data_IF_625172637704
#
_entry.id   IF_625172637704
#
_cell.length_a   1.000
_cell.length_b   1.000
_cell.length_c   1.000
_cell.angle_alpha   90.00
_cell.angle_beta   90.00
_cell.angle_gamma   90.00
#
_symmetry.space_group_name_H-M   'P 1'
#
loop_
_entity.id
_entity.type
_entity.pdbx_description
1 polymer ?
#
# COMPACT_ATOMS: atom_id res chain seq x y z
N UNK A 1 3.42 -9.61 -20.05
CA UNK A 1 4.44 -9.47 -18.47
C UNK A 1 4.09 -10.01 -17.14
N UNK A 2 5.25 -10.40 -16.79
CA UNK A 2 4.74 -11.10 -15.52
C UNK A 2 5.14 -10.09 -13.78
N UNK A 3 4.57 -10.00 -12.88
CA UNK A 3 4.88 -9.19 -12.23
C UNK A 3 4.31 -9.87 -10.77
N UNK A 4 4.92 -10.04 -9.68
CA UNK A 4 4.03 -10.56 -8.45
C UNK A 4 5.13 -9.69 -7.36
N UNK A 5 3.83 -9.05 -6.47
CA UNK A 5 3.43 -7.96 -5.95
C UNK A 5 3.25 -8.17 -4.39
N UNK A 6 3.67 -7.69 -3.36
CA UNK A 6 2.98 -7.61 -1.57
C UNK A 6 2.52 -6.71 -1.51
N UNK A 7 0.89 -6.49 -1.30
CA UNK A 7 0.21 -5.64 -1.66
C UNK A 7 0.17 -5.38 0.12
N UNK A 8 -0.18 -4.06 1.61
CA UNK A 8 -0.36 -4.10 2.29
C UNK A 8 -1.28 -3.41 3.12
N UNK A 9 -2.25 -3.33 4.02
CA UNK A 9 -2.62 -2.19 4.49
C UNK A 9 -3.10 -2.46 6.03
N UNK A 10 -3.00 -1.23 6.52
CA UNK A 10 -3.53 -1.35 7.95
C UNK A 10 -4.76 -0.63 7.71
N UNK A 11 -6.18 -1.54 8.03
CA UNK A 11 -7.39 -0.58 7.71
C UNK A 11 -7.91 -0.30 9.20
N UNK A 12 -8.97 0.95 9.13
CA UNK A 12 -9.15 1.62 10.30
C UNK A 12 -10.08 0.67 11.43
N UNK A 13 -10.42 -0.82 11.30
CA UNK A 13 -10.58 -1.51 12.11
C UNK A 13 -9.39 -1.65 13.49
N UNK A 14 -8.92 -1.39 13.09
CA UNK A 14 -6.98 -2.11 13.74
C UNK A 14 -6.93 -3.58 13.72
N UNK A 15 -8.06 -4.53 13.31
CA UNK A 15 -7.71 -5.75 13.31
C UNK A 15 -6.51 -6.10 13.32
N UNK A 16 -5.64 -5.74 12.71
CA UNK A 16 -3.90 -6.17 12.16
C UNK A 16 -3.85 -5.52 10.95
N UNK A 17 -2.68 -5.88 10.84
CA UNK A 17 -1.56 -5.51 9.24
C UNK A 17 -2.05 -7.02 7.88
N UNK A 18 -3.19 -6.36 7.56
CA UNK A 18 -3.60 -6.85 6.10
C UNK A 18 -2.55 -7.00 4.84
N UNK A 19 -2.09 -8.09 4.20
CA UNK A 19 -1.08 -8.31 3.05
C UNK A 19 -1.81 -9.64 1.84
N UNK A 20 -1.18 -9.18 0.89
CA UNK A 20 -1.51 -10.24 0.00
C UNK A 20 -0.30 -10.37 -0.67
N UNK A 21 0.18 -11.86 -1.22
CA UNK A 21 1.05 -11.66 -2.72
C UNK A 21 0.29 -12.29 -3.72
N UNK A 22 0.28 -11.49 -4.78
CA UNK A 22 -0.31 -11.65 -5.95
C UNK A 22 0.46 -11.84 -7.24
N UNK A 23 0.10 -12.43 -8.40
CA UNK A 23 0.87 -12.56 -9.54
C UNK A 23 -0.41 -11.91 -10.34
N UNK A 24 0.46 -10.71 -10.98
CA UNK A 24 -0.48 -10.11 -12.03
C UNK A 24 0.36 -10.06 -13.72
N UNK A 25 -0.56 -10.61 -14.56
CA UNK A 25 0.09 -10.80 -15.74
C UNK A 25 -0.59 -10.19 -16.58
N UNK A 26 0.15 -9.57 -17.49
CA UNK A 26 -0.46 -8.14 -18.42
C UNK A 26 0.13 -9.11 -20.19
N UNK A 27 -0.88 -9.04 -21.28
CA UNK A 27 -0.96 -9.78 -22.03
C UNK A 27 -1.74 -8.98 -23.41
N UNK A 28 -0.88 -8.41 -24.41
CA UNK A 28 -1.58 -7.10 -24.99
C UNK A 28 -2.39 -6.22 -23.99
N UNK A 29 -2.04 -5.61 -23.13
CA UNK A 29 -3.00 -4.60 -23.04
C UNK A 29 -4.31 -4.89 -21.81
N UNK A 30 -3.88 -6.39 -21.79
CA UNK A 30 -5.04 -6.84 -20.67
C UNK A 30 -4.51 -7.54 -19.46
N UNK A 31 -5.00 -7.14 -18.27
CA UNK A 31 -4.74 -7.73 -17.21
C UNK A 31 -5.21 -9.06 -16.38
N UNK A 32 -4.56 -9.45 -16.12
CA UNK A 32 -5.70 -10.72 -15.31
C UNK A 32 -4.39 -10.76 -13.60
N UNK A 33 -5.10 -11.35 -12.59
CA UNK A 33 -4.25 -11.62 -11.64
C UNK A 33 -4.76 -13.00 -10.89
N UNK A 34 -3.53 -13.44 -9.86
CA UNK A 34 -4.02 -14.66 -9.11
C UNK A 34 -3.38 -13.94 -7.54
N UNK A 35 -4.39 -14.59 -6.63
CA UNK A 35 -3.94 -13.81 -5.20
C UNK A 35 -3.34 -15.54 -4.91
N UNK A 36 -1.68 -15.35 -4.40
CA UNK A 36 -0.62 -16.73 -3.98
C UNK A 36 -1.52 -17.09 -2.85
N UNK A 37 -0.80 -16.12 -1.84
CA UNK A 37 -1.08 -15.84 -0.49
C UNK A 37 -1.54 -14.62 0.14
N UNK A 38 -1.99 -14.93 1.40
CA UNK A 38 -2.66 -14.04 2.09
C UNK A 38 -2.42 -14.32 3.51
N UNK A 39 -2.80 -13.02 4.11
CA UNK A 39 -2.23 -12.77 5.82
C UNK A 39 -2.72 -11.97 6.11
N UNK A 40 -2.87 -11.82 7.75
CA UNK A 40 -3.78 -10.61 9.14
C UNK A 40 -2.88 -10.63 9.77
N UNK A 41 -1.81 -9.90 10.21
CA UNK A 41 -1.40 -10.15 11.56
C UNK A 41 -1.74 -8.87 12.34
N UNK A 42 -2.70 -9.66 13.16
CA UNK A 42 -3.04 -9.40 14.22
C UNK A 42 -2.57 -8.23 15.10
N UNK A 43 -2.71 -7.25 14.84
CA UNK A 43 -2.47 -5.67 16.54
C UNK A 43 -1.78 -6.46 18.07
N UNK A 44 -1.03 -6.45 18.49
CA UNK A 44 -1.34 -6.57 19.92
C UNK A 44 -1.71 -4.86 20.62
N UNK A 45 -2.24 -5.22 21.43
CA UNK A 45 -3.09 -3.90 22.32
C UNK A 45 -2.13 -2.67 22.32
N UNK A 46 -0.86 -3.03 22.64
CA UNK A 46 0.03 -1.60 22.18
C UNK A 46 0.38 -1.03 20.80
N UNK A 47 0.20 -1.85 19.74
CA UNK A 47 -0.03 -0.93 18.64
C UNK A 47 -1.45 -0.65 18.30
N UNK A 48 -2.25 -0.95 18.48
CA UNK A 48 -3.59 -0.44 18.64
C UNK A 48 -3.47 0.66 19.42
N UNK A 49 -3.18 0.93 20.45
CA UNK A 49 -3.28 1.91 21.27
C UNK A 49 -2.44 3.06 20.80
N UNK A 50 -1.07 2.95 20.59
CA UNK A 50 -0.28 3.76 19.36
C UNK A 50 -0.91 4.23 18.37
N UNK A 51 -1.55 3.55 17.51
CA UNK A 51 -1.94 3.85 16.14
C UNK A 51 -3.38 4.39 16.34
N UNK A 52 -4.49 4.31 17.23
CA UNK A 52 -5.42 4.73 17.88
C UNK A 52 -4.97 6.36 18.44
N UNK A 53 -3.95 6.75 18.64
CA UNK A 53 -3.53 7.92 19.60
C UNK A 53 -2.66 9.12 18.80
N UNK A 54 -2.31 8.32 17.11
CA UNK A 54 -1.50 8.74 16.65
C UNK A 54 -1.93 10.58 15.97
N UNK A 55 -2.74 11.21 15.79
CA UNK A 55 -3.42 12.24 16.06
C UNK A 55 -2.85 13.31 17.02
N UNK A 56 -2.69 12.45 17.76
CA UNK A 56 -2.65 13.13 18.94
C UNK A 56 -1.04 13.43 19.27
N UNK A 57 -0.56 13.33 18.70
CA UNK A 57 1.14 12.96 19.04
C UNK A 57 1.51 14.44 19.03
N UNK A 58 2.22 14.88 19.51
CA UNK A 58 3.91 16.13 18.83
C UNK A 58 4.02 15.75 17.86
N UNK A 59 4.59 16.61 17.00
CA UNK A 59 4.87 16.75 15.58
C UNK A 59 6.41 15.80 15.76
N UNK A 60 6.80 15.97 16.30
CA UNK A 60 8.42 15.33 16.69
C UNK A 60 7.66 13.53 17.19
N UNK A 61 7.01 13.21 17.86
CA UNK A 61 6.27 11.86 18.51
C UNK A 61 5.31 11.39 17.26
N UNK A 62 4.80 11.67 16.49
CA UNK A 62 3.99 11.46 15.14
C UNK A 62 5.08 10.52 14.02
N UNK A 63 6.13 11.37 13.75
CA UNK A 63 7.38 11.34 13.20
C UNK A 63 8.10 9.99 13.42
N UNK A 64 8.43 9.84 14.58
CA UNK A 64 9.05 8.33 15.57
C UNK A 64 8.11 7.63 15.49
N UNK A 65 6.32 7.59 15.78
CA UNK A 65 5.56 6.51 15.23
C UNK A 65 5.83 5.81 13.46
N UNK A 66 6.18 6.81 12.89
CA UNK A 66 6.09 6.97 11.57
C UNK A 66 6.64 5.92 11.16
N UNK A 67 8.46 6.09 11.83
CA UNK A 67 9.37 5.15 11.31
C UNK A 67 9.44 4.05 11.92
N UNK A 68 8.49 3.92 12.97
CA UNK A 68 8.94 2.82 13.99
C UNK A 68 7.53 2.12 13.80
N UNK A 69 6.47 2.32 12.93
CA UNK A 69 5.25 1.39 12.55
C UNK A 69 6.15 1.11 11.18
N UNK A 70 6.85 1.41 10.33
CA UNK A 70 7.29 1.36 9.03
C UNK A 70 8.44 0.43 9.35
N UNK A 71 9.61 0.30 10.22
CA UNK A 71 10.51 -0.90 10.84
C UNK A 71 9.35 -2.14 11.29
N UNK A 72 8.30 -1.63 12.28
CA UNK A 72 7.48 -2.91 12.34
C UNK A 72 6.54 -3.15 11.28
N UNK A 73 6.27 -2.89 10.22
CA UNK A 73 5.76 -3.16 9.10
C UNK A 73 6.84 -4.26 8.40
N UNK A 74 8.22 -3.50 8.01
CA UNK A 74 9.21 -4.26 7.01
C UNK A 74 9.97 -5.45 7.87
N UNK A 75 9.51 -5.87 9.30
CA UNK A 75 9.27 -6.95 10.22
C UNK A 75 8.18 -7.89 9.78
N UNK A 76 7.12 -7.90 9.72
CA UNK A 76 6.04 -8.42 9.27
C UNK A 76 6.24 -8.39 7.86
N UNK A 77 6.57 -7.86 7.15
CA UNK A 77 6.72 -8.57 5.31
C UNK A 77 7.83 -9.93 5.85
N UNK A 78 8.73 -9.50 6.15
CA UNK A 78 9.70 -10.26 6.02
C UNK A 78 9.55 -11.72 6.83
N UNK A 79 8.53 -11.55 7.79
CA UNK A 79 7.80 -12.67 8.36
C UNK A 79 7.19 -13.72 7.50
N UNK A 80 5.76 -12.36 6.97
CA UNK A 80 5.25 -13.52 5.85
C UNK A 80 6.30 -13.71 4.55
N UNK A 81 7.14 -13.37 4.01
CA UNK A 81 7.89 -13.81 3.19
C UNK A 81 8.45 -15.19 3.39
N UNK A 82 9.00 -15.28 4.70
CA UNK A 82 9.29 -16.78 5.26
C UNK A 82 8.60 -17.42 5.73
N UNK A 83 7.32 -17.02 6.44
CA UNK A 83 6.23 -18.31 6.52
C UNK A 83 5.29 -19.04 5.19
N UNK A 84 5.59 -18.09 3.95
CA UNK A 84 5.15 -18.21 2.68
C UNK A 84 6.06 -18.72 1.92
N UNK A 85 7.50 -19.05 1.88
CA UNK A 85 9.06 -19.22 1.58
C UNK A 85 8.69 -18.41 -0.24
N UNK A 86 8.49 -16.71 0.23
CA UNK A 86 8.65 -16.13 -0.95
C UNK A 86 9.97 -15.30 -1.44
N UNK A 87 11.23 -15.94 -0.66
CA UNK A 87 12.38 -15.11 -1.53
C UNK A 87 12.58 -14.88 -2.79
N UNK A 88 12.95 -14.21 -3.03
CA UNK A 88 13.34 -13.85 -4.84
C UNK A 88 12.30 -14.24 -5.56
N UNK A 89 11.15 -13.81 -4.66
CA UNK A 89 9.75 -14.35 -5.97
C UNK A 89 9.10 -12.81 -6.06
N UNK A 90 9.38 -11.50 -4.92
CA UNK A 90 8.87 -10.69 -4.79
C UNK A 90 9.35 -9.85 -5.52
N UNK A 91 8.89 -8.49 -6.43
CA UNK A 91 9.24 -7.85 -7.18
C UNK A 91 9.27 -6.45 -6.53
N UNK A 92 8.13 -6.29 -6.02
CA UNK A 92 7.85 -4.69 -5.67
C UNK A 92 7.07 -5.03 -4.22
N UNK A 93 7.05 -4.40 -2.92
CA UNK A 93 5.85 -4.24 -1.72
C UNK A 93 5.90 -3.10 -1.82
N UNK A 94 4.13 -3.19 -2.14
CA UNK A 94 3.27 -1.62 -1.84
C UNK A 94 2.39 -1.73 -0.87
N UNK A 95 2.67 -0.29 0.01
CA UNK A 95 1.89 -0.13 1.31
C UNK A 95 1.36 1.11 1.67
N UNK A 96 -0.20 0.83 1.71
CA UNK A 96 -0.34 1.84 2.30
C UNK A 96 -0.59 2.79 3.11
N UNK A 97 0.26 1.98 4.50
CA UNK A 97 0.14 2.15 5.88
C UNK A 97 -0.80 2.19 6.71
N UNK A 98 -1.03 3.24 7.08
CA UNK A 98 -2.10 3.21 8.38
C UNK A 98 -2.43 4.97 8.03
N UNK A 99 -3.94 5.00 8.20
CA UNK A 99 -4.19 6.39 7.90
C UNK A 99 -4.36 6.79 8.97
N UNK A 100 -3.82 8.21 8.88
CA UNK A 100 -4.05 9.09 10.40
C UNK A 100 -4.93 10.69 10.16
N UNK A 101 -4.46 10.95 8.91
CA UNK A 101 -5.15 12.22 8.42
C UNK A 101 -5.71 12.02 6.88
N UNK A 102 -7.31 12.46 6.60
CA UNK A 102 -7.81 11.95 5.62
C UNK A 102 -9.03 13.22 5.28
N UNK A 103 -8.33 14.48 5.01
CA UNK A 103 -8.78 16.02 4.71
C UNK A 103 -9.06 16.29 4.12
N UNK A 104 -9.83 15.88 2.94
CA UNK A 104 -9.42 16.30 1.14
C UNK A 104 -9.91 17.75 0.70
N UNK A 105 -10.62 18.50 2.30
CA UNK A 105 -10.91 20.10 1.87
C UNK A 105 -9.61 21.08 1.90
N UNK A 106 -8.84 20.23 2.70
CA UNK A 106 -7.02 20.79 3.15
C UNK A 106 -6.36 19.99 2.27
N UNK A 107 -6.46 18.94 1.32
CA UNK A 107 -5.44 18.38 0.42
C UNK A 107 -4.57 17.66 1.30
N UNK A 108 -4.97 17.29 2.27
CA UNK A 108 -4.34 16.77 3.55
C UNK A 108 -4.58 15.06 4.19
N UNK A 109 -3.51 14.30 3.34
CA UNK A 109 -3.43 12.73 3.57
C UNK A 109 -2.50 12.55 4.16
N UNK A 110 -1.90 11.76 4.91
CA UNK A 110 -1.01 11.25 5.74
C UNK A 110 -1.43 9.61 6.31
N UNK A 111 -0.37 8.62 6.05
CA UNK A 111 -0.45 7.55 6.21
C UNK A 111 0.96 7.64 7.48
N UNK A 112 1.31 6.70 8.31
CA UNK A 112 1.72 5.82 9.25
C UNK A 112 2.39 5.15 8.60
N UNK A 113 3.90 4.74 8.34
CA UNK A 113 4.30 3.72 7.72
C UNK A 113 5.96 3.92 6.76
N UNK A 114 6.73 4.40 7.45
CA UNK A 114 8.25 4.62 6.61
C UNK A 114 8.46 3.64 5.40
N UNK A 115 8.60 4.04 4.49
CA UNK A 115 8.78 3.23 3.32
C UNK A 115 10.03 3.36 3.36
N UNK A 116 10.78 4.11 4.13
CA UNK A 116 12.21 3.70 3.54
C UNK A 116 12.83 2.79 4.84
N UNK A 117 12.07 3.01 5.95
CA UNK A 117 12.79 2.09 6.58
C UNK A 117 11.89 0.16 6.20
N UNK A 118 11.05 -0.01 5.65
CA UNK A 118 10.38 -1.48 5.51
C UNK A 118 11.56 -1.58 3.70
N UNK A 119 11.78 -0.87 3.44
CA UNK A 119 12.47 -1.01 2.00
C UNK A 119 14.39 -1.41 2.82
N UNK A 120 14.98 -0.92 4.05
CA UNK A 120 15.82 -0.92 4.48
C UNK A 120 15.62 -2.22 5.49
N UNK A 121 14.84 -2.86 5.51
CA UNK A 121 14.44 -4.51 6.38
C UNK A 121 14.60 -5.68 5.45
N UNK A 122 13.61 -4.77 4.39
CA UNK A 122 13.36 -6.14 3.33
C UNK A 122 13.96 -6.70 2.40
N UNK A 123 15.13 -5.70 2.04
CA UNK A 123 15.90 -5.85 0.42
C UNK A 123 15.48 -5.49 -0.35
N UNK A 124 14.05 -5.09 -0.02
CA UNK A 124 13.11 -5.26 -1.56
C UNK A 124 12.50 -3.57 -1.91
N UNK A 125 12.31 -3.36 -3.19
CA UNK A 125 11.79 -2.07 -3.91
C UNK A 125 10.36 -1.69 -3.06
N UNK A 126 10.22 -0.91 -2.56
CA UNK A 126 9.15 -0.39 -1.97
C UNK A 126 8.45 0.72 -2.14
N UNK A 127 6.80 0.60 -2.46
CA UNK A 127 6.39 1.83 -2.88
C UNK A 127 5.22 2.34 -1.43
N UNK A 128 5.17 3.53 -1.43
CA UNK A 128 4.37 4.03 -0.02
C UNK A 128 3.58 5.27 -0.74
N UNK A 129 2.71 6.12 -0.31
CA UNK A 129 2.17 7.30 -0.21
C UNK A 129 1.61 7.38 -1.75
N UNK A 130 0.55 6.99 -1.94
CA UNK A 130 0.04 6.40 -3.39
C UNK A 130 -0.54 7.63 -3.78
N UNK A 131 -1.59 8.49 -2.64
CA UNK A 131 -2.44 9.97 -2.68
C UNK A 131 -1.74 11.13 -2.92
N UNK A 132 -0.66 11.21 -2.52
CA UNK A 132 0.08 12.90 -2.02
C UNK A 132 -0.40 13.73 -3.22
N UNK A 133 -0.13 12.99 -4.60
CA UNK A 133 0.11 14.33 -5.36
C UNK A 133 -1.52 14.04 -6.09
N UNK A 134 -2.53 13.02 -6.03
CA UNK A 134 -3.80 13.00 -6.07
C UNK A 134 -4.40 13.86 -5.12
N UNK A 135 -4.05 14.01 -3.52
CA UNK A 135 -4.94 15.80 -2.85
C UNK A 135 -4.20 16.56 -3.27
N UNK A 136 -2.58 16.98 -3.54
CA UNK A 136 -2.30 17.86 -4.11
C UNK A 136 -3.41 18.66 -5.45
N UNK A 137 -3.50 17.99 -6.33
CA UNK A 137 -4.90 17.62 -7.37
C UNK A 137 -5.83 18.13 -7.05
N UNK A 138 -6.43 18.21 -5.90
CA UNK A 138 -7.78 18.11 -5.47
C UNK A 138 -8.79 16.59 -5.40
N UNK A 139 -8.11 15.79 -5.30
CA UNK A 139 -8.84 14.34 -5.31
C UNK A 139 -8.47 13.88 -3.21
N UNK A 140 -9.33 12.52 -3.68
CA UNK A 140 -9.51 12.07 -2.55
C UNK A 140 -8.99 10.63 -2.78
N UNK A 141 -9.05 9.98 -1.37
CA UNK A 141 -8.09 8.39 -1.58
C UNK A 141 -8.94 7.63 -2.10
N UNK A 142 -9.85 7.11 -3.26
CA UNK A 142 -10.26 6.86 -3.88
C UNK A 142 -10.23 6.28 -5.03
N UNK A 143 -9.75 5.00 -5.22
CA UNK A 143 -9.05 4.05 -6.20
C UNK A 143 -9.65 2.61 -6.11
N UNK A 144 -11.21 2.63 -5.87
CA UNK A 144 -11.80 1.42 -5.79
C UNK A 144 -12.31 0.59 -6.70
N UNK A 145 -12.77 1.56 -8.37
CA UNK A 145 -12.75 0.97 -9.14
C UNK A 145 -11.38 0.70 -10.30
N UNK A 146 -10.07 1.09 -9.94
CA UNK A 146 -8.99 0.73 -10.60
C UNK A 146 -9.31 -0.69 -10.88
N UNK A 147 -9.28 -1.77 -9.80
CA UNK A 147 -9.37 -2.74 -10.07
C UNK A 147 -10.82 -3.62 -11.26
N UNK A 148 -11.36 -3.05 -11.10
CA UNK A 148 -13.00 -2.82 -11.95
C UNK A 148 -12.28 -2.53 -13.48
N UNK A 149 -11.67 -1.62 -13.50
CA UNK A 149 -11.25 -0.68 -14.89
C UNK A 149 -10.46 -1.44 -15.31
N UNK A 150 -9.79 -2.45 -15.11
CA UNK A 150 -8.57 -3.19 -15.45
C UNK A 150 -8.75 -4.39 -15.43
N UNK A 151 -9.20 -5.12 -15.14
CA UNK A 151 -9.52 -6.75 -14.62
C UNK A 151 -10.67 -6.97 -15.40
N UNK A 152 -11.77 -6.33 -15.48
CA UNK A 152 -13.41 -6.32 -16.27
C UNK A 152 -14.26 -7.55 -15.06
N UNK A 153 -13.37 -7.58 -13.79
CA UNK A 153 -14.00 -8.21 -12.62
C UNK A 153 -15.68 -7.60 -11.95
N UNK A 154 -16.59 -8.29 -11.88
CA UNK A 154 -18.03 -7.74 -11.66
C UNK A 154 -18.38 -7.36 -9.73
N UNK A 155 -17.18 -7.95 -9.25
CA UNK A 155 -17.89 -8.50 -7.53
C UNK A 155 -17.20 -7.17 -6.49
N UNK A 156 -17.84 -7.08 -5.68
CA UNK A 156 -17.99 -6.36 -4.48
C UNK A 156 -17.04 -6.38 -3.47
N UNK A 157 -16.06 -5.48 -3.22
CA UNK A 157 -14.90 -5.38 -2.56
C UNK A 157 -14.56 -5.92 -0.92
N UNK A 158 -14.26 -7.05 -1.02
CA UNK A 158 -14.24 -6.99 0.66
C UNK A 158 -12.65 -6.86 1.09
N UNK A 159 -12.35 -7.05 2.52
CA UNK A 159 -11.31 -6.87 2.86
C UNK A 159 -9.82 -7.49 2.28
N UNK A 160 -9.99 -8.56 1.42
CA UNK A 160 -8.85 -9.23 0.91
C UNK A 160 -8.43 -8.50 -0.54
N UNK A 161 -9.15 -7.97 -0.55
CA UNK A 161 -9.41 -7.04 -2.30
C UNK A 161 -8.22 -5.79 -1.69
N UNK A 162 -8.48 -5.30 -0.70
CA UNK A 162 -7.55 -3.71 -1.06
C UNK A 162 -6.00 -4.06 -0.59
N UNK A 163 -5.25 -5.22 0.15
CA UNK A 163 -4.24 -5.54 -0.61
C UNK A 163 -3.97 -5.91 -1.55
N UNK A 164 -4.48 -6.36 -2.27
CA UNK A 164 -4.64 -6.64 -3.78
C UNK A 164 -4.45 -5.34 -4.60
N UNK A 165 -5.46 -4.25 -4.26
CA UNK A 165 -5.89 -2.91 -4.88
C UNK A 165 -4.26 -2.25 -4.36
N UNK A 166 -3.22 -2.33 -3.79
CA UNK A 166 -2.33 -1.69 -3.28
C UNK A 166 -1.01 -2.40 -4.00
N UNK A 167 -0.88 -3.79 -4.21
CA UNK A 167 -0.15 -4.70 -4.62
C UNK A 167 -0.16 -4.06 -6.31
N UNK A 168 -1.64 -3.93 -6.87
CA UNK A 168 -1.73 -3.69 -8.25
C UNK A 168 -1.24 -1.98 -8.53
N UNK A 169 -1.74 -1.16 -7.29
CA UNK A 169 -0.89 0.43 -7.68
C UNK A 169 0.92 0.50 -7.59
N UNK A 170 0.89 -0.45 -7.04
CA UNK A 170 2.77 -0.78 -6.59
C UNK A 170 2.72 -1.03 -7.82
N UNK A 171 2.64 -2.22 -8.86
CA UNK A 171 2.76 -2.41 -10.39
C UNK A 171 2.80 -1.56 -11.24
N UNK A 172 1.76 -0.67 -11.03
CA UNK A 172 1.46 0.53 -12.21
C UNK A 172 2.39 1.47 -11.99
N UNK A 173 2.65 1.69 -10.99
CA UNK A 173 4.25 2.55 -10.27
C UNK A 173 5.07 2.42 -10.70
N UNK A 174 5.35 1.16 -10.60
CA UNK A 174 6.80 1.07 -10.73
C UNK A 174 6.72 0.75 -12.80
N UNK A 175 5.74 0.58 -13.46
CA UNK A 175 5.76 0.92 -14.60
C UNK A 175 5.29 2.05 -15.12
N UNK A 176 5.34 3.29 -14.05
CA UNK A 176 4.90 4.94 -14.64
C UNK A 176 3.22 4.97 -15.74
N UNK A 177 2.64 4.24 -14.75
CA UNK A 177 1.36 3.77 -15.63
C UNK A 177 0.16 4.46 -14.27
N UNK A 178 -0.90 5.30 -14.76
CA UNK A 178 -1.60 5.51 -13.91
C UNK A 178 -2.44 4.83 -13.02
N UNK A 179 -2.35 5.08 -11.69
CA UNK A 179 -3.02 4.25 -10.50
C UNK A 179 -3.89 4.49 -9.88
N UNK A 180 -4.01 6.23 -10.20
CA UNK A 180 -5.26 7.03 -9.25
C UNK A 180 -6.26 7.70 -10.20
N UNK A 181 -7.60 7.17 -10.46
CA UNK A 181 -7.94 7.63 -11.87
C UNK A 181 -8.96 9.21 -11.52
N UNK A 182 -8.64 10.45 -11.83
CA UNK A 182 -9.30 11.42 -11.56
C UNK A 182 -11.09 11.53 -11.61
N UNK A 183 -11.02 10.28 -12.39
CA UNK A 183 -12.99 10.41 -12.87
C UNK A 183 -13.59 9.69 -11.27
N UNK A 184 -13.28 8.98 -10.43
CA UNK A 184 -12.86 8.54 -9.26
C UNK A 184 -12.53 9.60 -7.62
N UNK A 185 -11.33 9.72 -7.92
CA UNK A 185 -10.17 10.36 -6.85
C UNK A 185 -11.26 12.14 -6.91
N UNK A 186 -11.41 12.80 -8.05
CA UNK A 186 -12.32 14.10 -8.06
C UNK A 186 -11.41 14.94 -8.16
N UNK A 187 -9.72 14.99 -8.54
CA UNK A 187 -8.73 15.19 -8.93
C UNK A 187 -8.80 15.84 -10.40
N UNK A 188 -8.35 16.97 -10.50
CA UNK A 188 -8.27 17.43 -11.95
C UNK A 188 -7.44 16.52 -12.76
N UNK A 189 -6.73 15.49 -12.98
CA UNK A 189 -6.02 14.60 -13.70
C UNK A 189 -5.77 12.96 -13.34
N UNK A 190 -5.91 12.30 -13.89
CA UNK A 190 -5.00 11.02 -13.28
C UNK A 190 -3.50 11.22 -12.75
N UNK A 191 -3.03 10.13 -11.90
CA UNK A 191 -1.84 10.18 -11.38
C UNK A 191 -1.18 9.29 -11.22
N UNK A 192 -0.09 9.11 -11.27
CA UNK A 192 0.74 7.89 -11.07
C UNK A 192 1.55 8.26 -9.60
N UNK A 193 0.47 7.88 -8.59
CA UNK A 193 0.88 7.60 -7.12
C UNK A 193 1.88 6.76 -6.87
N UNK A 194 2.47 7.11 -6.18
CA UNK A 194 3.52 6.29 -4.85
C UNK A 194 5.17 7.20 -5.01
N UNK A 195 5.41 7.33 -3.66
CA UNK A 195 6.80 7.34 -3.20
C UNK A 195 7.45 5.97 -3.55
N UNK A 196 8.87 5.26 -4.69
CA UNK A 196 9.47 4.65 -4.43
C UNK A 196 10.68 4.40 -3.82
N UNK A 197 10.99 3.64 -3.29
CA UNK A 197 12.03 3.41 -2.05
C UNK A 197 13.22 2.05 -2.70
N UNK A 198 14.49 2.06 -2.96
CA UNK A 198 15.06 1.21 -3.26
C UNK A 198 15.55 0.97 -2.01
N UNK A 199 15.70 -0.72 -1.73
CA UNK A 199 16.38 -1.53 -0.68
C UNK A 199 17.36 -2.48 -1.15
N UNK A 200 18.09 -2.35 -2.32
CA UNK A 200 18.62 -3.28 -2.84
C UNK A 200 19.99 -2.58 -2.78
N UNK A 201 21.11 -3.10 -2.25
CA UNK A 201 22.52 -2.70 -2.58
C UNK A 201 22.98 -2.68 -4.07
N UNK A 202 23.42 -1.41 -4.35
CA UNK A 202 24.18 -1.25 -6.01
C UNK A 202 24.91 -1.99 -6.38
#
# INVERSE_FOLDING_TARGET
MVYRAIGLMSGSSLDGLNMAFVEFQEIGGKWTFEILNTNCFAYSDVWVSRLQNATNLSAKDYQLLHIEYGHYTGQQVNKFIEENQLQYKVAVIASQGHTTFDLPDEKLTAHLGDGAAIAALTGLPVVTNFYSIDAALGGTERSMNLLQEKFSVESEINDIKMPVLFAFMGVLRWREEYNVFAAESGASRNTVGGALWMGQDA
#
